data_IF_211627953923
#
_entry.id   IF_211627953923
#
_cell.length_a   1.000
_cell.length_b   1.000
_cell.length_c   1.000
_cell.angle_alpha   90.00
_cell.angle_beta   90.00
_cell.angle_gamma   90.00
#
_symmetry.space_group_name_H-M   'P 1'
#
loop_
_entity.id
_entity.type
_entity.pdbx_description
1 polymer ?
#
# COMPACT_ATOMS: atom_id res chain seq x y z
N UNK A 1 -27.91 21.04 -18.19
CA UNK A 1 -27.02 19.41 -18.06
C UNK A 1 -25.91 19.79 -18.81
N UNK A 2 -25.76 19.63 -20.19
CA UNK A 2 -24.68 19.60 -21.17
C UNK A 2 -23.89 20.34 -20.87
N UNK A 3 -23.95 21.87 -20.99
CA UNK A 3 -23.19 23.17 -20.52
C UNK A 3 -22.92 22.71 -18.83
N UNK A 4 -23.49 22.79 -18.19
CA UNK A 4 -22.50 22.91 -17.13
C UNK A 4 -21.83 21.36 -16.78
N UNK A 5 -21.51 20.47 -17.77
CA UNK A 5 -20.70 19.68 -17.66
C UNK A 5 -19.46 19.80 -18.42
N UNK A 6 -20.07 20.68 -19.43
CA UNK A 6 -18.63 21.35 -20.01
C UNK A 6 -17.53 22.28 -19.50
N UNK A 7 -18.61 23.30 -18.59
CA UNK A 7 -17.93 24.48 -17.63
C UNK A 7 -17.13 23.73 -16.50
N UNK A 8 -17.75 22.33 -15.72
CA UNK A 8 -17.52 21.77 -15.13
C UNK A 8 -15.29 20.86 -15.68
N UNK A 9 -15.74 20.36 -16.64
CA UNK A 9 -14.39 19.60 -17.42
C UNK A 9 -13.71 21.02 -17.72
N UNK A 10 -13.99 22.19 -18.12
CA UNK A 10 -12.78 23.28 -18.33
C UNK A 10 -12.19 23.81 -17.30
N UNK A 11 -12.78 23.87 -16.04
CA UNK A 11 -12.65 24.22 -14.85
C UNK A 11 -11.46 23.04 -14.28
N UNK A 12 -11.69 21.47 -14.30
CA UNK A 12 -10.69 21.08 -14.21
C UNK A 12 -9.43 20.97 -15.09
N UNK A 13 -9.80 21.35 -16.22
CA UNK A 13 -8.57 21.07 -17.22
C UNK A 13 -7.61 22.44 -16.83
N UNK A 14 -8.39 23.68 -16.36
CA UNK A 14 -7.52 24.64 -16.15
C UNK A 14 -6.77 24.21 -14.64
N UNK A 15 -7.19 23.78 -13.60
CA UNK A 15 -6.66 23.47 -12.82
C UNK A 15 -5.26 22.61 -12.65
N UNK A 16 -5.23 21.58 -13.56
CA UNK A 16 -4.38 20.72 -13.86
C UNK A 16 -3.66 21.11 -14.36
N UNK A 17 -3.67 21.73 -15.45
CA UNK A 17 -2.47 22.94 -16.16
C UNK A 17 -1.86 23.67 -15.33
N UNK A 18 -2.78 24.45 -13.99
CA UNK A 18 -1.74 25.50 -13.56
C UNK A 18 -1.39 24.25 -12.43
N UNK A 19 -1.41 23.54 -11.56
CA UNK A 19 -1.20 22.92 -10.87
C UNK A 19 -0.96 21.73 -10.34
N UNK A 20 -0.86 21.11 -11.89
CA UNK A 20 -0.37 19.61 -12.09
C UNK A 20 -1.23 18.92 -10.76
N UNK A 21 -0.24 17.51 -10.78
CA UNK A 21 -1.11 16.74 -9.23
C UNK A 21 -1.31 17.35 -7.99
N UNK A 22 -0.99 18.97 -7.52
CA UNK A 22 -0.92 19.45 -6.53
C UNK A 22 -2.57 20.38 -6.51
N UNK A 23 -3.00 19.82 -7.95
CA UNK A 23 -4.73 20.86 -7.81
C UNK A 23 -5.98 20.60 -6.60
N UNK A 24 -5.55 19.13 -6.25
CA UNK A 24 -6.45 18.26 -5.36
C UNK A 24 -6.54 19.00 -3.85
N UNK A 25 -5.10 19.38 -3.32
CA UNK A 25 -4.85 20.20 -2.65
C UNK A 25 -5.46 21.40 -2.06
N UNK A 26 -5.38 22.00 -3.15
CA UNK A 26 -6.02 23.44 -3.24
C UNK A 26 -7.63 23.43 -3.89
N UNK A 27 -8.37 22.24 -4.41
CA UNK A 27 -9.10 21.89 -4.78
C UNK A 27 -10.28 21.80 -3.51
N UNK A 28 -9.53 20.82 -2.27
CA UNK A 28 -10.22 20.12 -1.68
C UNK A 28 -10.33 21.39 -0.32
N UNK A 29 -8.88 21.70 0.25
CA UNK A 29 -9.03 23.25 1.19
C UNK A 29 -9.65 24.11 1.24
N UNK A 30 -10.42 24.90 -0.49
CA UNK A 30 -10.57 26.18 -0.85
C UNK A 30 -12.09 25.94 -1.85
N UNK A 31 -12.72 24.85 -1.79
CA UNK A 31 -14.13 24.23 -2.46
C UNK A 31 -14.71 23.65 -1.32
N UNK A 32 -14.60 23.11 -0.65
CA UNK A 32 -15.55 22.37 0.30
C UNK A 32 -15.77 23.16 1.35
N UNK A 33 -14.78 23.62 1.71
CA UNK A 33 -14.98 25.21 2.86
C UNK A 33 -16.27 26.12 2.39
N UNK A 34 -16.40 26.07 0.94
CA UNK A 34 -17.36 27.13 0.16
C UNK A 34 -18.88 26.26 0.60
N UNK A 35 -19.51 27.33 1.49
CA UNK A 35 -20.95 26.91 1.82
C UNK A 35 -21.76 27.72 0.44
N UNK A 36 -21.33 28.69 -0.03
CA UNK A 36 -22.03 29.09 -1.08
C UNK A 36 -21.26 29.28 -2.48
N UNK A 37 -22.41 29.10 -3.80
CA UNK A 37 -21.55 28.67 -5.26
C UNK A 37 -20.60 30.47 -5.60
N UNK A 38 -21.12 31.26 -4.53
CA UNK A 38 -19.79 32.63 -4.88
C UNK A 38 -19.04 32.64 -4.19
N UNK A 39 -18.74 31.79 -2.82
CA UNK A 39 -17.80 31.54 -2.65
C UNK A 39 -16.91 30.12 -3.11
N UNK A 40 -17.35 29.61 -3.88
CA UNK A 40 -16.90 28.43 -4.81
C UNK A 40 -16.32 29.38 -5.77
N UNK A 41 -16.51 30.79 -6.14
CA UNK A 41 -16.49 31.11 -7.63
C UNK A 41 -14.66 32.21 -6.63
N UNK A 42 -15.15 32.40 -5.53
CA UNK A 42 -14.31 33.55 -4.93
C UNK A 42 -12.66 32.32 -4.88
N UNK A 43 -12.91 30.75 -4.51
CA UNK A 43 -12.02 30.00 -4.22
C UNK A 43 -11.52 29.72 -5.64
N UNK A 44 -11.76 29.59 -6.34
CA UNK A 44 -11.28 28.97 -7.86
C UNK A 44 -10.68 30.47 -8.20
N UNK A 45 -11.08 31.80 -7.97
CA UNK A 45 -10.11 32.61 -8.20
C UNK A 45 -8.78 33.02 -7.12
N UNK A 46 -8.85 32.29 -6.09
CA UNK A 46 -7.97 32.62 -5.56
C UNK A 46 -6.84 31.55 -6.06
N UNK A 47 -7.32 30.32 -6.68
CA UNK A 47 -6.91 29.34 -7.60
C UNK A 47 -6.67 30.06 -8.96
N UNK A 48 -6.59 31.25 -9.13
CA UNK A 48 -6.22 31.76 -10.53
C UNK A 48 -6.90 30.93 -11.57
N UNK A 49 -8.23 30.20 -11.29
CA UNK A 49 -8.86 29.98 -12.24
C UNK A 49 -10.41 31.08 -12.10
N UNK A 50 -10.22 31.41 -13.21
CA UNK A 50 -11.51 32.69 -13.41
C UNK A 50 -12.24 31.88 -14.49
N UNK A 51 -13.63 32.51 -13.75
CA UNK A 51 -15.14 31.86 -14.59
C UNK A 51 -15.28 33.21 -15.00
N UNK A 52 -16.37 33.06 -16.72
CA UNK A 52 -16.69 34.27 -17.31
C UNK A 52 -18.41 34.59 -16.38
N UNK A 53 -18.90 35.78 -16.24
CA UNK A 53 -19.87 35.73 -15.03
C UNK A 53 -21.10 34.98 -16.37
N UNK A 54 -21.10 34.61 -17.63
CA UNK A 54 -22.34 34.27 -17.90
C UNK A 54 -22.26 32.50 -17.63
N UNK A 55 -20.78 31.96 -17.80
CA UNK A 55 -20.51 30.46 -16.71
C UNK A 55 -21.13 30.66 -15.69
N UNK A 56 -20.47 31.57 -14.96
CA UNK A 56 -21.23 31.41 -13.56
C UNK A 56 -22.80 31.73 -13.02
N UNK A 57 -23.33 32.21 -14.33
CA UNK A 57 -24.57 32.51 -13.31
C UNK A 57 -25.60 30.98 -13.79
N UNK A 58 -24.72 30.65 -15.16
CA UNK A 58 -25.51 29.01 -15.52
C UNK A 58 -24.95 28.22 -14.48
N UNK A 59 -23.70 28.28 -13.62
CA UNK A 59 -23.54 27.32 -12.29
C UNK A 59 -24.43 27.62 -11.36
N UNK A 60 -24.51 29.60 -10.84
CA UNK A 60 -25.25 29.60 -9.36
C UNK A 60 -27.07 28.92 -10.37
N UNK A 61 -27.46 29.09 -11.37
CA UNK A 61 -28.83 28.57 -11.29
C UNK A 61 -29.13 27.01 -10.79
N UNK A 62 -28.64 26.26 -10.90
CA UNK A 62 -28.01 24.96 -10.44
C UNK A 62 -27.95 25.08 -8.27
N UNK A 63 -27.90 26.02 -8.35
CA UNK A 63 -27.88 26.39 -6.33
C UNK A 63 -27.59 25.47 -5.55
N UNK A 64 -26.92 24.00 -6.07
CA UNK A 64 -25.97 23.94 -5.12
C UNK A 64 -24.38 23.91 -5.02
N UNK A 65 -24.02 24.76 -4.29
CA UNK A 65 -22.33 24.73 -3.35
C UNK A 65 -21.75 23.76 -3.48
N UNK A 66 -22.46 22.59 -2.72
CA UNK A 66 -21.96 20.92 -2.51
C UNK A 66 -21.79 20.53 -3.39
N UNK A 67 -22.76 20.38 -4.17
CA UNK A 67 -22.80 19.70 -5.32
C UNK A 67 -21.70 20.06 -6.61
N UNK A 68 -21.59 21.55 -6.84
CA UNK A 68 -21.33 21.78 -7.89
C UNK A 68 -19.38 21.51 -7.45
N UNK A 69 -19.20 22.05 -5.77
CA UNK A 69 -17.97 21.22 -5.37
C UNK A 69 -17.01 20.08 -6.02
N UNK A 70 -18.19 19.09 -5.21
CA UNK A 70 -18.14 17.62 -5.87
C UNK A 70 -18.05 17.33 -7.40
N UNK A 71 -18.58 17.93 -7.60
CA UNK A 71 -18.85 18.22 -9.39
C UNK A 71 -17.16 18.37 -10.09
N UNK A 72 -16.86 19.22 -9.15
CA UNK A 72 -14.97 20.44 -10.00
C UNK A 72 -14.46 18.85 -9.02
N UNK A 73 -14.31 18.56 -8.46
CA UNK A 73 -13.62 17.33 -7.76
C UNK A 73 -13.70 16.31 -8.57
N UNK A 74 -15.03 15.68 -8.69
CA UNK A 74 -15.33 14.94 -9.20
C UNK A 74 -16.04 13.61 -7.91
N UNK A 75 -16.46 12.71 -8.84
CA UNK A 75 -16.91 11.23 -8.47
C UNK A 75 -15.85 9.90 -8.43
N UNK A 76 -15.62 9.38 -7.49
CA UNK A 76 -14.47 8.37 -7.71
C UNK A 76 -15.29 7.20 -8.26
N UNK A 77 -14.92 6.67 -9.43
CA UNK A 77 -14.76 5.15 -9.91
C UNK A 77 -15.78 4.35 -9.44
N UNK A 78 -16.96 3.77 -9.48
CA UNK A 78 -17.11 2.55 -8.41
C UNK A 78 -15.81 1.44 -8.21
N UNK A 79 -15.01 1.25 -8.88
CA UNK A 79 -14.09 0.55 -8.92
C UNK A 79 -12.88 1.02 -8.18
N UNK A 80 -12.38 2.97 -8.39
CA UNK A 80 -11.52 3.29 -7.18
C UNK A 80 -12.08 3.22 -5.72
N UNK A 81 -13.47 3.51 -5.76
CA UNK A 81 -13.91 3.81 -4.69
C UNK A 81 -13.90 2.13 -3.31
N UNK A 82 -13.92 1.28 -4.67
CA UNK A 82 -13.43 -0.12 -3.99
C UNK A 82 -12.21 -0.08 -3.32
N UNK A 83 -11.13 0.01 -4.13
CA UNK A 83 -9.70 0.02 -3.69
C UNK A 83 -9.25 0.68 -2.48
N UNK A 84 -10.24 2.27 -2.28
CA UNK A 84 -9.88 3.39 -1.82
C UNK A 84 -10.61 2.92 -0.19
N UNK A 85 -11.75 2.32 -0.09
CA UNK A 85 -12.45 1.24 0.76
C UNK A 85 -11.51 0.30 1.27
N UNK A 86 -10.96 -0.73 0.54
CA UNK A 86 -9.87 -1.82 1.26
C UNK A 86 -8.89 -0.89 1.75
N UNK A 87 -8.70 0.14 1.41
CA UNK A 87 -7.35 0.90 2.30
C UNK A 87 -7.91 1.74 3.40
N UNK A 88 -9.42 2.46 3.30
CA UNK A 88 -9.61 2.43 4.83
C UNK A 88 -9.80 1.20 5.88
N UNK A 89 -10.55 0.03 5.16
CA UNK A 89 -10.27 -1.02 6.23
C UNK A 89 -9.67 -1.44 7.10
N UNK A 90 -8.58 -1.29 6.26
CA UNK A 90 -6.57 -1.84 6.74
C UNK A 90 -6.23 -0.52 7.88
N UNK A 91 -6.68 0.51 7.49
CA UNK A 91 -6.65 1.74 8.48
C UNK A 91 -6.80 1.56 9.27
N UNK A 92 -8.82 1.12 9.70
CA UNK A 92 -9.42 1.13 11.08
C UNK A 92 -8.99 -0.28 11.54
N UNK A 93 -8.06 -1.14 11.39
CA UNK A 93 -7.39 -2.38 11.48
C UNK A 93 -6.50 -2.33 12.83
N UNK A 94 -5.78 -0.66 12.31
CA UNK A 94 -4.93 -0.35 13.40
C UNK A 94 -5.12 0.36 13.91
N UNK A 95 -6.03 1.62 13.85
CA UNK A 95 -6.88 2.80 14.65
C UNK A 95 -7.26 2.20 15.73
N UNK A 96 -7.84 1.15 15.48
CA UNK A 96 -9.22 0.60 16.36
C UNK A 96 -10.50 1.23 16.67
N UNK A 97 -11.03 2.78 16.15
CA UNK A 97 -11.92 3.22 16.23
C UNK A 97 -13.02 3.18 15.36
N UNK A 98 -14.68 3.19 15.83
CA UNK A 98 -15.52 3.03 14.73
C UNK A 98 -15.96 3.70 13.61
N UNK A 99 -15.28 5.04 13.86
CA UNK A 99 -15.63 6.18 12.69
C UNK A 99 -14.83 7.10 12.55
N UNK A 100 -13.94 6.97 13.05
CA UNK A 100 -12.61 7.82 12.55
C UNK A 100 -11.31 7.31 12.90
N UNK A 101 -10.03 7.83 12.33
CA UNK A 101 -8.57 7.80 12.86
C UNK A 101 -8.13 8.47 12.89
N UNK A 102 -7.27 8.61 14.03
CA UNK A 102 -5.62 9.65 14.34
C UNK A 102 -4.91 10.12 13.18
N UNK A 103 -4.64 11.53 12.87
CA UNK A 103 -3.55 11.64 12.14
C UNK A 103 -2.48 10.99 12.04
N UNK A 104 -1.76 11.18 13.54
CA UNK A 104 -0.72 9.85 13.45
C UNK A 104 -0.94 8.10 13.03
N UNK A 105 -1.85 7.60 13.12
CA UNK A 105 -2.21 6.20 12.81
C UNK A 105 -2.26 6.16 11.11
N UNK A 106 -2.75 7.58 10.65
CA UNK A 106 -2.70 7.74 8.94
C UNK A 106 -1.12 7.27 8.49
N UNK A 107 -0.68 8.22 9.46
CA UNK A 107 1.22 8.47 9.07
C UNK A 107 1.82 7.35 9.32
N UNK A 108 1.75 6.36 10.25
CA UNK A 108 2.23 5.41 10.97
C UNK A 108 2.46 4.33 9.66
N UNK A 109 1.17 3.64 8.66
CA UNK A 109 0.51 3.22 7.70
C UNK A 109 0.81 3.42 6.69
N UNK A 110 0.58 4.79 6.04
CA UNK A 110 1.55 5.54 4.66
C UNK A 110 2.66 5.39 4.49
N UNK A 111 3.22 4.84 3.26
CA UNK A 111 3.97 4.34 2.58
C UNK A 111 4.35 5.10 1.53
N UNK A 112 4.78 6.27 1.00
CA UNK A 112 4.68 6.98 -0.58
C UNK A 112 6.23 5.95 -0.88
N UNK A 113 7.08 4.96 -0.12
CA UNK A 113 8.36 4.92 -0.76
C UNK A 113 8.74 3.77 -1.78
N UNK A 114 7.63 3.30 -2.20
CA UNK A 114 6.57 2.81 -3.72
C UNK A 114 5.91 3.67 -4.31
N UNK A 115 5.84 4.75 -4.44
CA UNK A 115 5.24 5.71 -5.51
C UNK A 115 6.50 6.05 -6.98
N UNK A 116 5.76 6.09 -8.15
CA UNK A 116 6.65 6.03 -8.66
C UNK A 116 7.26 7.51 -8.93
N UNK A 117 7.13 8.99 -8.33
CA UNK A 117 7.55 9.92 -8.56
C UNK A 117 9.05 9.87 -7.63
N UNK A 118 9.07 8.75 -6.53
CA UNK A 118 9.95 8.62 -5.86
C UNK A 118 11.30 7.78 -6.60
N UNK A 119 10.65 6.92 -6.90
CA UNK A 119 11.14 5.46 -7.68
C UNK A 119 12.01 6.63 -8.58
N UNK A 120 11.72 7.66 -9.40
CA UNK A 120 12.14 8.53 -10.82
C UNK A 120 13.01 9.54 -10.27
N UNK A 121 13.46 9.92 -8.59
CA UNK A 121 13.48 10.63 -7.96
C UNK A 121 13.02 12.00 -8.56
N UNK A 122 11.59 12.49 -8.52
CA UNK A 122 10.90 13.79 -9.28
C UNK A 122 10.73 14.54 -7.57
N UNK A 123 10.61 13.16 -6.82
CA UNK A 123 9.96 13.99 -5.27
C UNK A 123 10.37 12.93 -4.29
N UNK A 124 10.64 13.23 -2.97
CA UNK A 124 11.48 12.29 -1.97
C UNK A 124 10.30 12.08 -1.05
N UNK A 125 10.05 10.76 -0.18
CA UNK A 125 9.40 10.60 0.83
C UNK A 125 8.85 11.38 1.74
N UNK A 126 9.56 12.06 2.58
CA UNK A 126 9.48 13.06 3.01
C UNK A 126 8.67 14.25 2.46
N UNK A 127 8.80 14.90 1.19
CA UNK A 127 7.89 15.68 0.43
C UNK A 127 6.27 14.95 0.25
N UNK A 128 6.41 14.02 0.31
CA UNK A 128 4.67 13.43 0.32
C UNK A 128 4.25 13.06 1.69
N UNK A 129 5.14 12.82 2.60
CA UNK A 129 4.84 12.74 4.04
C UNK A 129 4.09 14.07 4.13
N UNK A 130 4.88 14.77 4.55
CA UNK A 130 5.11 16.44 4.53
C UNK A 130 3.85 17.18 3.81
N UNK A 131 3.39 16.83 2.91
CA UNK A 131 2.00 17.19 1.73
C UNK A 131 0.89 16.46 2.66
N UNK A 132 0.97 14.96 2.81
CA UNK A 132 -0.20 14.81 3.69
C UNK A 132 0.09 15.48 4.96
N UNK A 133 0.71 15.62 6.06
CA UNK A 133 1.05 16.13 7.31
C UNK A 133 -0.13 17.86 6.51
N UNK A 134 0.17 18.51 5.84
CA UNK A 134 -0.24 19.82 5.73
C UNK A 134 -1.96 19.47 5.42
N UNK A 135 -2.04 18.44 4.51
CA UNK A 135 -3.31 18.32 4.43
C UNK A 135 -4.82 17.67 5.14
N UNK A 136 -3.87 17.50 6.23
CA UNK A 136 -4.59 17.42 7.49
C UNK A 136 -4.40 18.43 8.54
N UNK A 137 -4.01 19.43 8.37
CA UNK A 137 -3.55 20.11 9.24
C UNK A 137 -4.22 20.62 10.63
N UNK A 138 -4.41 21.29 11.45
CA UNK A 138 -5.08 21.98 12.23
C UNK A 138 -5.84 22.96 11.59
N UNK A 139 -5.53 23.49 10.42
CA UNK A 139 -6.29 24.46 9.93
C UNK A 139 -7.09 23.95 9.12
N UNK A 140 -7.41 23.30 8.37
CA UNK A 140 -7.83 21.91 7.71
C UNK A 140 -9.13 20.75 8.22
N UNK A 141 -8.53 20.75 9.51
CA UNK A 141 -8.91 19.55 10.35
C UNK A 141 -8.50 20.28 12.13
N UNK A 142 -9.66 20.59 12.50
CA UNK A 142 -9.29 21.07 14.00
C UNK A 142 -9.87 19.90 14.89
N UNK A 143 -10.13 18.84 14.58
CA UNK A 143 -10.44 17.49 15.74
C UNK A 143 -9.16 16.43 16.11
N UNK A 144 -7.86 17.02 14.51
CA UNK A 144 -7.32 15.81 14.61
C UNK A 144 -7.75 14.52 14.19
N UNK A 145 -8.90 14.65 13.23
CA UNK A 145 -9.39 12.98 13.05
C UNK A 145 -9.67 12.78 11.62
N UNK A 146 -9.11 11.84 10.98
CA UNK A 146 -9.59 11.71 9.91
C UNK A 146 -10.96 10.64 9.83
N UNK A 147 -11.80 10.97 8.89
CA UNK A 147 -13.41 10.44 8.78
C UNK A 147 -13.10 9.61 7.59
N UNK A 148 -14.20 8.59 7.31
CA UNK A 148 -14.10 7.93 6.07
C UNK A 148 -14.51 8.80 4.76
N UNK A 149 -15.23 9.81 4.93
CA UNK A 149 -15.73 10.83 3.96
C UNK A 149 -14.56 11.43 3.38
N UNK A 150 -13.54 12.34 4.60
CA UNK A 150 -12.54 12.96 4.24
C UNK A 150 -11.76 12.22 3.36
N UNK A 151 -11.54 10.61 3.99
CA UNK A 151 -10.70 10.08 3.07
C UNK A 151 -11.11 9.22 1.64
N UNK A 152 -11.72 9.57 1.49
CA UNK A 152 -12.73 9.42 0.09
C UNK A 152 -12.67 10.64 -0.48
N UNK A 153 -12.61 11.95 -0.12
CA UNK A 153 -12.78 13.15 -0.70
C UNK A 153 -11.46 13.40 -1.26
N UNK A 154 -10.25 13.15 -0.21
CA UNK A 154 -8.90 12.96 -0.48
C UNK A 154 -8.43 12.16 -1.99
N UNK A 155 -9.11 10.94 -1.57
CA UNK A 155 -8.57 10.16 -2.96
C UNK A 155 -9.64 10.42 -4.03
N UNK A 156 -10.68 10.77 -4.02
CA UNK A 156 -11.46 11.57 -5.32
C UNK A 156 -10.54 12.76 -5.77
N UNK A 157 -9.83 13.55 -5.12
CA UNK A 157 -8.81 14.51 -5.96
C UNK A 157 -7.58 13.52 -6.52
N UNK A 158 -7.16 12.54 -5.61
CA UNK A 158 -5.87 11.69 -5.98
C UNK A 158 -6.25 11.30 -7.72
N UNK A 159 -7.47 10.63 -7.63
CA UNK A 159 -7.97 10.50 -9.40
C UNK A 159 -8.08 11.11 -10.32
N UNK A 160 -7.86 12.67 -9.67
CA UNK A 160 -7.97 13.53 -11.02
C UNK A 160 -6.81 13.79 -11.86
N UNK A 161 -5.27 13.58 -10.91
CA UNK A 161 -4.10 13.07 -11.34
C UNK A 161 -4.00 12.01 -12.44
N UNK A 162 -4.35 11.02 -12.16
CA UNK A 162 -4.01 9.68 -12.57
C UNK A 162 -5.49 9.40 -13.46
N UNK A 163 -5.34 9.24 -14.45
CA UNK A 163 -5.79 9.63 -15.81
C UNK A 163 -6.26 7.70 -15.99
N UNK A 164 -5.39 6.78 -15.93
CA UNK A 164 -6.03 5.46 -15.63
C UNK A 164 -6.35 4.62 -14.17
N UNK A 165 -7.51 3.91 -14.24
CA UNK A 165 -8.12 3.48 -12.83
C UNK A 165 -6.84 2.36 -12.88
N UNK A 166 -6.01 1.30 -13.45
CA UNK A 166 -5.28 0.61 -13.16
C UNK A 166 -4.22 1.26 -12.74
N UNK A 167 -3.74 2.76 -13.08
CA UNK A 167 -2.65 3.00 -12.70
C UNK A 167 -2.89 3.91 -11.06
N UNK A 168 -4.36 4.20 -10.72
CA UNK A 168 -4.65 4.54 -9.46
C UNK A 168 -4.48 3.58 -8.71
N UNK A 169 -5.51 2.40 -9.18
CA UNK A 169 -5.47 1.35 -7.90
C UNK A 169 -3.72 0.83 -7.94
N UNK A 170 -3.17 0.78 -8.55
CA UNK A 170 -1.40 0.94 -8.14
C UNK A 170 -0.66 1.68 -7.21
N UNK A 171 -1.35 2.74 -7.14
CA UNK A 171 -0.60 3.77 -6.60
C UNK A 171 -1.08 3.78 -5.10
N UNK A 172 -2.75 3.21 -4.82
CA UNK A 172 -3.22 3.18 -3.62
C UNK A 172 -3.17 1.63 -2.78
N UNK A 173 -2.57 0.79 -3.69
CA UNK A 173 -2.74 -0.36 -3.81
C UNK A 173 -0.94 -0.43 -2.61
N UNK A 174 -0.36 0.24 -2.95
CA UNK A 174 0.85 0.16 -2.86
C UNK A 174 1.48 1.42 -1.33
N UNK A 175 0.74 2.62 -1.33
CA UNK A 175 0.50 3.42 -0.58
C UNK A 175 0.23 3.11 0.99
N UNK A 176 -0.68 1.76 0.71
CA UNK A 176 -1.28 1.12 1.86
C UNK A 176 -0.53 -0.13 2.27
N UNK A 177 0.30 -0.70 1.53
CA UNK A 177 1.29 -2.04 1.54
C UNK A 177 -0.18 -3.43 1.55
N UNK A 178 -1.21 -3.12 0.01
CA UNK A 178 -2.42 -3.80 -0.09
C UNK A 178 -1.96 -4.98 -0.82
N UNK A 179 -0.85 -4.00 -1.50
CA UNK A 179 -0.15 -5.51 -2.88
C UNK A 179 0.89 -6.70 -2.25
N UNK A 180 0.75 -6.09 -1.01
CA UNK A 180 1.58 -7.44 -0.26
C UNK A 180 1.27 -8.55 0.63
N UNK A 181 1.50 -9.93 -0.08
CA UNK A 181 0.55 -10.79 1.24
C UNK A 181 0.70 -10.22 2.66
N UNK A 182 -0.22 -10.66 3.25
CA UNK A 182 -0.32 -10.15 4.83
C UNK A 182 1.06 -10.89 5.68
N UNK A 183 1.88 -10.35 5.77
CA UNK A 183 3.36 -11.51 6.50
C UNK A 183 2.35 -11.99 7.12
N UNK A 184 1.60 -13.07 7.61
CA UNK A 184 1.64 -13.96 8.46
C UNK A 184 2.51 -13.73 10.11
N UNK A 185 1.75 -12.94 10.98
CA UNK A 185 2.98 -13.12 11.67
C UNK A 185 3.34 -14.48 12.54
N UNK A 186 4.44 -14.73 12.27
CA UNK A 186 4.74 -15.98 13.66
C UNK A 186 3.50 -16.68 14.31
N UNK A 187 3.31 -16.14 15.15
CA UNK A 187 1.74 -16.61 16.05
C UNK A 187 1.06 -16.97 15.42
N UNK A 188 0.55 -16.19 14.12
CA UNK A 188 -0.45 -16.62 12.93
C UNK A 188 0.12 -17.86 12.14
N UNK A 189 0.90 -17.90 11.56
CA UNK A 189 1.63 -19.42 11.27
C UNK A 189 1.65 -20.41 11.67
N UNK A 190 2.05 -20.61 13.21
CA UNK A 190 1.82 -21.28 14.81
C UNK A 190 0.90 -21.56 14.67
N UNK A 191 -0.33 -20.97 14.90
CA UNK A 191 -1.89 -21.29 14.73
C UNK A 191 -2.38 -21.65 13.94
N UNK A 192 -1.68 -21.34 12.53
CA UNK A 192 -2.22 -22.31 11.29
C UNK A 192 -1.62 -23.39 10.99
N UNK A 193 -0.10 -24.09 11.38
CA UNK A 193 0.35 -24.83 11.92
C UNK A 193 -0.30 -25.88 12.33
N UNK A 194 -1.14 -26.06 13.36
CA UNK A 194 -1.90 -26.74 14.26
C UNK A 194 -2.73 -27.49 13.63
N UNK A 195 -2.97 -26.95 12.52
CA UNK A 195 -4.75 -27.61 11.51
C UNK A 195 -4.29 -28.09 10.12
N UNK A 196 -3.03 -28.71 10.31
CA UNK A 196 -2.63 -29.61 9.09
C UNK A 196 -3.88 -31.18 9.72
N UNK A 197 -4.80 -31.01 8.32
CA UNK A 197 -4.95 -32.13 8.36
C UNK A 197 -3.88 -33.23 7.99
N UNK A 198 -4.42 -34.23 9.03
CA UNK A 198 -3.17 -35.54 8.61
C UNK A 198 -3.37 -35.86 7.60
N UNK A 199 -2.53 -36.22 6.38
CA UNK A 199 -3.19 -36.67 4.88
C UNK A 199 -3.22 -37.88 4.65
N UNK A 200 -4.51 -38.37 4.77
CA UNK A 200 -4.65 -39.86 4.30
C UNK A 200 -4.04 -40.53 3.65
N UNK A 201 -2.59 -39.86 3.03
CA UNK A 201 -1.27 -40.35 1.93
C UNK A 201 -0.92 -42.09 2.52
N UNK A 202 -1.20 -42.47 3.38
CA UNK A 202 -1.02 -43.69 4.49
C UNK A 202 -1.39 -45.29 2.67
N UNK A 203 -2.81 -44.76 2.42
CA UNK A 203 -3.43 -45.29 1.14
C UNK A 203 -2.30 -46.31 0.12
N UNK A 204 -1.46 -47.23 -0.26
CA UNK A 204 -0.78 -47.30 -1.16
C UNK A 204 -1.84 -47.23 -2.32
N UNK A 205 -0.93 -46.08 -3.02
CA UNK A 205 -1.57 -45.92 -4.66
C UNK A 205 -1.13 -47.02 -5.61
N UNK A 206 -1.83 -47.70 -6.49
CA UNK A 206 -1.75 -49.45 -7.14
C UNK A 206 -0.69 -48.67 -8.26
N UNK A 207 -0.53 -47.51 -8.78
CA UNK A 207 0.56 -46.96 -9.66
C UNK A 207 2.05 -46.64 -9.07
N UNK A 208 1.78 -46.44 -7.22
CA UNK A 208 3.08 -45.97 -7.25
C UNK A 208 3.69 -46.71 -5.80
N UNK A 209 4.43 -48.33 -6.26
CA UNK A 209 5.06 -48.43 -5.02
C UNK A 209 6.39 -47.53 -4.84
N UNK A 210 6.79 -47.32 -4.00
CA UNK A 210 7.75 -46.34 -3.95
C UNK A 210 9.04 -48.16 -4.11
N UNK A 211 10.25 -47.91 -4.85
CA UNK A 211 11.38 -49.00 -5.02
C UNK A 211 11.96 -49.04 -3.53
N UNK A 212 12.02 -47.97 -2.44
CA UNK A 212 12.49 -47.99 -1.59
C UNK A 212 12.25 -49.51 -0.37
N UNK A 213 11.13 -50.15 -0.92
CA UNK A 213 10.80 -51.04 0.17
C UNK A 213 11.05 -52.40 0.07
N UNK A 214 11.62 -52.61 -1.29
CA UNK A 214 12.32 -54.08 -2.26
C UNK A 214 13.84 -53.15 -2.09
N UNK A 215 14.36 -52.37 -2.13
CA UNK A 215 16.01 -52.39 -2.17
C UNK A 215 16.10 -52.21 -0.32
N UNK A 216 16.85 -53.43 -0.29
CA UNK A 216 17.45 -53.37 1.19
C UNK A 216 17.31 -54.44 1.97
N UNK A 217 15.82 -55.42 1.59
CA UNK A 217 15.53 -56.36 2.68
C UNK A 217 16.51 -57.56 2.47
N UNK A 218 17.34 -57.82 1.15
CA UNK A 218 18.30 -59.02 1.16
C UNK A 218 20.10 -58.47 0.86
N UNK A 219 20.19 -57.73 1.73
CA UNK A 219 21.88 -57.24 1.99
C UNK A 219 22.35 -58.46 2.70
N UNK A 220 21.67 -59.37 2.75
CA UNK A 220 22.44 -60.61 3.54
C UNK A 220 22.59 -61.57 2.69
N UNK A 221 22.47 -61.41 1.44
CA UNK A 221 22.87 -62.54 0.77
C UNK A 221 23.33 -61.93 -0.48
N UNK A 222 23.71 -60.78 -0.93
CA UNK A 222 24.46 -60.07 -1.63
C UNK A 222 25.90 -59.99 -2.26
N UNK A 223 26.43 -60.01 -0.86
CA UNK A 223 27.21 -60.20 -1.11
C UNK A 223 28.98 -60.90 -0.22
N UNK A 224 28.80 -62.02 -0.17
CA UNK A 224 29.71 -63.27 -0.10
C UNK A 224 30.96 -63.34 -0.59
N UNK A 225 31.45 -61.82 -0.51
CA UNK A 225 32.55 -61.62 -1.28
C UNK A 225 34.08 -62.27 0.13
N UNK A 226 34.68 -62.74 -0.85
CA UNK A 226 35.93 -63.26 -0.01
C UNK A 226 36.77 -61.56 0.85
N UNK A 227 36.83 -62.25 2.00
CA UNK A 227 37.19 -61.43 3.09
C UNK A 227 38.69 -60.93 2.70
N UNK A 228 39.59 -61.17 1.21
CA UNK A 228 40.91 -60.58 1.49
C UNK A 228 40.71 -59.70 0.25
N UNK A 229 39.29 -59.13 0.12
CA UNK A 229 39.31 -57.75 -0.40
C UNK A 229 38.75 -56.72 0.77
N UNK A 230 37.94 -57.19 1.67
CA UNK A 230 38.01 -56.51 3.27
C UNK A 230 39.05 -55.79 3.75
N UNK A 231 39.75 -54.53 2.99
CA UNK A 231 40.68 -53.31 3.58
C UNK A 231 39.94 -53.08 4.52
N UNK A 232 40.07 -53.28 5.83
CA UNK A 232 39.64 -52.79 6.89
C UNK A 232 39.98 -50.97 6.73
N UNK A 233 38.83 -50.20 7.06
CA UNK A 233 38.96 -48.55 7.60
C UNK A 233 39.95 -47.79 6.90
N UNK A 234 40.16 -47.87 5.36
CA UNK A 234 41.80 -47.42 4.86
C UNK A 234 41.64 -46.03 4.27
N UNK A 235 39.96 -45.36 4.02
CA UNK A 235 39.61 -44.54 3.43
C UNK A 235 39.43 -43.29 4.32
N UNK A 236 39.59 -43.07 5.68
CA UNK A 236 40.25 -42.13 5.87
C UNK A 236 40.93 -41.49 7.17
N UNK A 237 41.91 -42.47 7.24
CA UNK A 237 43.34 -42.58 7.93
C UNK A 237 44.18 -41.02 7.59
N UNK A 238 44.17 -40.43 6.29
CA UNK A 238 45.14 -39.46 5.84
C UNK A 238 44.14 -38.42 5.49
N UNK A 239 42.74 -37.76 6.12
CA UNK A 239 41.99 -36.47 5.60
C UNK A 239 42.52 -35.83 6.70
N UNK A 240 42.91 -34.28 6.01
CA UNK A 240 43.45 -33.50 6.90
C UNK A 240 42.27 -32.48 7.78
N UNK A 241 42.65 -33.18 9.22
CA UNK A 241 41.53 -32.37 10.42
C UNK A 241 41.60 -31.13 9.98
N UNK A 242 40.64 -30.25 9.63
CA UNK A 242 40.34 -29.16 9.89
C UNK A 242 40.95 -28.45 11.45
N UNK A 243 42.13 -28.07 11.91
CA UNK A 243 42.41 -27.38 13.00
C UNK A 243 41.81 -25.98 13.49
N UNK A 244 40.97 -26.12 15.04
CA UNK A 244 40.54 -25.22 15.45
C UNK A 244 41.42 -23.83 15.20
N UNK A 245 41.06 -22.85 14.92
CA UNK A 245 41.98 -21.48 14.90
C UNK A 245 41.46 -21.14 16.22
N UNK A 246 42.49 -21.19 17.05
CA UNK A 246 42.71 -20.28 18.25
C UNK A 246 43.59 -18.86 18.24
N UNK A 247 43.02 -17.91 18.32
CA UNK A 247 43.44 -16.78 18.77
C UNK A 247 42.90 -15.41 17.56
N UNK A 248 41.87 -15.09 17.78
CA UNK A 248 41.53 -13.16 17.79
C UNK A 248 40.45 -12.71 18.83
N UNK A 249 40.85 -13.03 20.14
CA UNK A 249 40.07 -12.22 21.08
C UNK A 249 40.71 -10.72 20.76
N UNK A 250 39.81 -9.99 19.89
CA UNK A 250 39.81 -8.33 20.68
C UNK A 250 38.14 -7.90 21.06
N UNK A 251 38.41 -7.52 22.90
CA UNK A 251 36.75 -6.77 22.85
C UNK A 251 37.03 -5.19 22.60
N UNK A 252 36.18 -4.68 22.66
CA UNK A 252 35.22 -3.62 22.90
C UNK A 252 34.95 -2.91 21.53
N UNK A 253 34.15 -2.15 21.36
CA UNK A 253 33.59 -1.18 22.09
C UNK A 253 31.63 -1.45 22.07
N UNK A 254 31.22 -0.64 22.67
CA UNK A 254 29.90 -0.07 23.06
C UNK A 254 29.81 1.14 23.01
N UNK A 255 29.34 1.89 22.34
CA UNK A 255 29.27 3.21 22.71
C UNK A 255 27.84 3.24 22.57
N UNK A 256 27.76 4.20 24.05
CA UNK A 256 26.68 4.71 24.54
C UNK A 256 26.91 6.35 24.59
N UNK A 257 26.12 7.26 23.84
CA UNK A 257 26.33 8.78 23.44
C UNK A 257 25.19 9.10 23.92
N UNK A 258 25.58 10.01 24.88
CA UNK A 258 24.34 10.67 25.66
C UNK A 258 22.87 11.48 25.42
#
# INVERSE_FOLDING_TARGET
>A
MAAVSNIVAGIRARLHERYGDNCLRLAHQHLLAASTVADVRKALARLGVRIADEEFATLEARGDAAALAADIVGKLSPRRHTVVGEAWRRLKAVCGMETACTIGAVHALFDPSRFQAVQTGHKTVDQYVQEMQELFSDESNPDGLVTQDEFVAFYGGVSMGIAQDVDFERHVLRAWNLDKPQVATRDELMATATTVPKSKAGREHPLYQPSSTAIGKNLDQAFDVPRSHNRAGAFTKHAPRPQPSSGLNTASTRSKVI
#
